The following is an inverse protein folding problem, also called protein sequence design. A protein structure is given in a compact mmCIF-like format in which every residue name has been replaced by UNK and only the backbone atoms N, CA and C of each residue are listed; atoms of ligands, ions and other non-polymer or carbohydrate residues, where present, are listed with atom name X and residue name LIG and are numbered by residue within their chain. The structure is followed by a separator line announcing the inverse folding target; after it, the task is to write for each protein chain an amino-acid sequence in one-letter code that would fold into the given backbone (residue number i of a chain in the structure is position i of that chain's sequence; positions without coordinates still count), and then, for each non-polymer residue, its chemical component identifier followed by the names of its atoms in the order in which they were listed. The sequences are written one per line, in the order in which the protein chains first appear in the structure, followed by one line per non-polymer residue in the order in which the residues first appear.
data_IF_474551208942
#
_entry.id   IF_474551208942
#
_cell.length_a   1.000
_cell.length_b   1.000
_cell.length_c   1.000
_cell.angle_alpha   90.00
_cell.angle_beta   90.00
_cell.angle_gamma   90.00
#
_symmetry.space_group_name_H-M   'P 1'
#
loop_
_entity.id
_entity.type
_entity.pdbx_description
1 polymer ?
#
# COMPACT_ATOMS: atom_id res chain seq x y z
N UNK A 1 -16.16 10.02 7.29
CA UNK A 1 -16.05 8.95 6.52
C UNK A 1 -15.75 7.64 6.69
N UNK A 2 -14.29 7.69 7.55
CA UNK A 2 -13.49 6.84 8.23
C UNK A 2 -14.75 5.88 8.30
N UNK A 3 -15.38 5.77 9.11
CA UNK A 3 -16.44 4.58 9.74
C UNK A 3 -16.94 3.76 8.68
N UNK A 4 -17.51 4.09 7.51
CA UNK A 4 -18.14 3.64 6.29
C UNK A 4 -17.24 2.39 5.97
N UNK A 5 -15.96 2.34 5.75
CA UNK A 5 -15.14 1.30 5.80
C UNK A 5 -15.09 0.12 6.82
N UNK A 6 -15.77 -0.01 7.95
CA UNK A 6 -16.03 -1.37 8.46
C UNK A 6 -17.39 -1.97 7.92
N UNK A 7 -18.17 -1.12 7.08
CA UNK A 7 -19.31 -1.53 6.50
C UNK A 7 -18.97 -2.65 4.66
N UNK A 8 -17.89 -2.15 4.47
CA UNK A 8 -17.48 -2.45 3.27
C UNK A 8 -16.67 -3.64 3.30
N UNK A 9 -16.76 -5.07 2.40
CA UNK A 9 -16.19 -6.24 2.44
C UNK A 9 -14.98 -6.21 1.33
N UNK A 10 -14.89 -5.33 0.92
CA UNK A 10 -13.72 -4.95 -0.53
C UNK A 10 -14.08 -3.50 -0.84
N UNK A 11 -12.62 -3.08 -1.10
CA UNK A 11 -12.83 -2.10 -2.07
C UNK A 11 -11.81 -2.38 -3.34
N UNK A 12 -12.87 -1.60 -4.64
CA UNK A 12 -12.15 -2.26 -6.00
C UNK A 12 -11.46 -0.97 -6.39
N UNK A 13 -10.21 -0.55 -6.32
CA UNK A 13 -9.17 0.66 -6.66
C UNK A 13 -9.54 0.67 -8.45
N UNK A 14 -9.06 2.05 -9.04
CA UNK A 14 -9.46 2.85 -9.88
C UNK A 14 -8.21 2.64 -10.89
N UNK A 15 -8.14 2.68 -12.17
CA UNK A 15 -7.06 2.54 -12.96
C UNK A 15 -7.25 3.58 -13.93
N UNK A 16 -6.19 4.07 -14.39
CA UNK A 16 -5.02 4.05 -14.53
C UNK A 16 -4.07 4.93 -13.09
N UNK A 17 -5.31 5.80 -12.69
CA UNK A 17 -4.83 6.42 -11.52
C UNK A 17 -5.41 5.93 -9.88
N UNK A 18 -4.32 4.94 -9.34
CA UNK A 18 -4.38 4.10 -7.99
C UNK A 18 -4.96 4.79 -7.18
N UNK A 19 -5.62 4.77 -6.33
CA UNK A 19 -6.18 5.49 -4.41
C UNK A 19 -4.85 5.46 -4.60
N UNK A 20 -4.88 6.41 -3.14
CA UNK A 20 -3.88 6.83 -2.20
C UNK A 20 -4.33 7.12 -0.79
N UNK A 21 -4.77 8.23 -0.65
CA UNK A 21 -5.17 8.46 0.67
C UNK A 21 -6.37 7.54 0.74
N UNK A 22 -7.28 7.54 0.23
CA UNK A 22 -8.58 6.29 0.02
C UNK A 22 -7.62 5.06 0.38
N UNK A 23 -7.06 4.54 -0.12
CA UNK A 23 -6.67 3.10 0.21
C UNK A 23 -5.94 3.03 1.57
N UNK A 24 -5.25 4.07 2.13
CA UNK A 24 -4.94 4.10 3.31
C UNK A 24 -5.69 4.03 4.36
N UNK A 25 -6.94 4.83 4.27
CA UNK A 25 -7.93 4.93 5.19
C UNK A 25 -8.68 3.28 4.90
N UNK A 26 -9.13 2.86 3.88
CA UNK A 26 -9.51 1.45 3.87
C UNK A 26 -8.83 0.53 4.58
N UNK A 27 -7.52 0.14 4.44
CA UNK A 27 -6.79 -0.66 4.76
C UNK A 27 -6.47 -0.20 6.50
N UNK A 28 -6.56 0.90 6.60
CA UNK A 28 -6.77 1.32 8.17
C UNK A 28 -7.95 0.99 8.97
N UNK A 29 -9.01 1.31 8.29
CA UNK A 29 -9.92 0.36 8.74
C UNK A 29 -10.40 -0.75 8.07
N UNK A 30 -9.26 -1.64 8.00
CA UNK A 30 -9.57 -3.04 7.74
C UNK A 30 -10.55 -3.70 6.82
N UNK A 31 -10.28 -2.86 5.57
CA UNK A 31 -11.27 -2.95 4.74
C UNK A 31 -9.99 -3.49 3.61
N UNK A 32 -10.02 -4.66 2.89
CA UNK A 32 -9.13 -5.18 1.85
C UNK A 32 -9.46 -4.18 0.86
N UNK A 33 -8.59 -4.20 -0.11
CA UNK A 33 -8.36 -3.31 -1.23
C UNK A 33 -8.05 -3.97 -2.62
N UNK A 34 -8.63 -4.41 -3.61
CA UNK A 34 -7.71 -4.90 -4.75
C UNK A 34 -7.31 -3.79 -5.62
N UNK A 35 -6.31 -3.86 -6.53
CA UNK A 35 -5.63 -2.88 -7.05
C UNK A 35 -5.31 -3.39 -8.14
N UNK A 36 -4.59 -2.76 -9.34
CA UNK A 36 -4.09 -3.28 -10.85
C UNK A 36 -2.36 -2.61 -11.06
N UNK A 37 -1.50 -2.79 -10.63
CA UNK A 37 -0.31 -2.46 -10.88
C UNK A 37 -0.42 -2.15 -12.33
N UNK A 38 -0.32 -0.23 -12.74
CA UNK A 38 0.91 0.00 -14.19
C UNK A 38 2.36 0.24 -14.06
N UNK A 39 3.01 0.79 -15.25
CA UNK A 39 3.73 1.07 -15.37
C UNK A 39 4.33 2.59 -15.08
N UNK A 40 3.65 3.25 -14.41
CA UNK A 40 3.57 4.60 -14.20
C UNK A 40 3.09 4.49 -12.40
N UNK A 41 4.09 5.69 -12.04
CA UNK A 41 3.92 5.88 -10.39
C UNK A 41 2.47 6.17 -9.95
N UNK A 42 1.33 6.92 -10.18
CA UNK A 42 -0.08 6.94 -10.19
C UNK A 42 -0.45 5.47 -10.22
N UNK A 43 -0.15 4.68 -11.03
CA UNK A 43 -0.61 3.42 -11.47
C UNK A 43 -0.02 2.03 -10.40
N UNK A 44 0.54 2.59 -9.14
CA UNK A 44 1.54 1.94 -8.27
C UNK A 44 1.31 2.17 -7.41
N UNK A 45 0.51 3.13 -6.44
CA UNK A 45 0.52 3.92 -5.40
C UNK A 45 -0.11 2.91 -4.76
N UNK A 46 -1.53 2.26 -4.92
CA UNK A 46 -2.10 1.39 -3.81
C UNK A 46 -1.24 -0.15 -3.65
N UNK A 47 -0.54 -0.54 -5.05
CA UNK A 47 0.49 -1.96 -5.03
C UNK A 47 1.51 -1.60 -3.73
N UNK A 48 1.48 -0.73 -4.08
CA UNK A 48 2.90 0.14 -2.75
C UNK A 48 2.20 -0.19 -1.39
N UNK A 49 1.02 0.10 -0.96
CA UNK A 49 0.48 0.02 0.05
C UNK A 49 0.23 -1.39 0.88
N UNK A 50 -0.11 -2.16 -0.28
CA UNK A 50 -1.04 -3.03 -0.39
C UNK A 50 -0.03 -4.21 -0.27
N UNK A 51 1.07 -4.42 -0.27
CA UNK A 51 2.90 -4.62 -0.63
C UNK A 51 3.22 -4.82 0.93
N UNK A 52 2.86 -3.18 1.96
CA UNK A 52 3.54 -3.11 2.90
C UNK A 52 2.52 -3.39 3.92
N UNK A 53 1.69 -3.51 3.61
CA UNK A 53 0.42 -4.18 4.90
C UNK A 53 0.90 -5.86 4.82
N UNK A 54 1.75 -6.69 4.15
CA UNK A 54 1.56 -7.54 3.71
C UNK A 54 0.55 -8.22 3.05
N UNK A 55 -0.15 -7.80 1.92
CA UNK A 55 -0.91 -8.37 1.64
C UNK A 55 -0.54 -7.96 -0.62
N UNK A 56 0.24 -8.15 -0.66
CA UNK A 56 0.98 -8.48 -1.94
C UNK A 56 -0.07 -8.82 -2.86
N UNK A 57 -0.64 -9.89 -2.63
CA UNK A 57 -1.63 -11.07 -3.23
C UNK A 57 -3.13 -10.06 -3.96
N UNK A 58 -3.10 -9.04 -3.38
CA UNK A 58 -4.13 -7.76 -3.67
C UNK A 58 -3.85 -7.35 -5.14
N UNK A 59 -2.30 -7.23 -5.07
CA UNK A 59 -2.19 -6.34 -6.88
C UNK A 59 -2.13 -7.24 -7.64
N UNK A 60 -3.05 -6.99 -8.47
CA UNK A 60 -3.17 -7.58 -10.11
C UNK A 60 -1.80 -7.02 -10.80
N UNK A 61 -1.46 -7.96 -12.34
CA UNK A 61 -0.26 -7.39 -12.69
C UNK A 61 -0.94 -7.18 -13.97
N UNK A 62 -2.50 -7.38 -14.55
CA UNK A 62 -3.41 -7.91 -15.73
C UNK A 62 -4.65 -7.52 -15.76
N UNK A 63 -4.85 -6.97 -16.83
CA UNK A 63 -6.72 -6.87 -16.48
C UNK A 63 -7.45 -7.97 -15.99
N UNK A 64 -6.99 -9.05 -16.60
CA UNK A 64 -7.72 -10.30 -16.59
C UNK A 64 -7.23 -11.07 -15.36
N UNK A 65 -6.30 -10.78 -14.76
CA UNK A 65 -5.83 -11.39 -13.22
C UNK A 65 -6.90 -10.63 -12.13
N UNK A 66 -6.43 -9.18 -12.81
CA UNK A 66 -7.41 -8.27 -11.53
C UNK A 66 -9.00 -8.62 -11.84
N UNK A 67 -9.56 -9.03 -12.49
CA UNK A 67 -11.05 -9.92 -13.00
C UNK A 67 -11.26 -11.37 -12.52
N UNK A 68 -10.07 -11.94 -12.17
CA UNK A 68 -10.35 -13.24 -11.73
C UNK A 68 -9.65 -13.26 -9.84
N UNK A 69 -8.87 -12.05 -9.84
CA UNK A 69 -8.88 -11.69 -8.49
C UNK A 69 -9.88 -11.23 -7.91
N UNK A 70 -10.73 -10.30 -8.43
CA UNK A 70 -12.04 -9.76 -7.78
C UNK A 70 -13.12 -10.40 -7.84
N UNK A 71 -13.14 -11.84 -8.78
CA UNK A 71 -14.24 -12.84 -8.49
C UNK A 71 -13.93 -13.82 -7.33
N UNK A 72 -12.41 -13.90 -7.49
CA UNK A 72 -12.30 -14.92 -6.48
C UNK A 72 -12.47 -14.09 -4.72
N UNK A 73 -12.42 -13.02 -4.68
CA UNK A 73 -12.69 -12.29 -3.52
C UNK A 73 -13.97 -12.39 -3.08
N UNK A 74 -14.98 -11.63 -4.50
CA UNK A 74 -16.62 -11.94 -4.16
C UNK A 74 -16.81 -12.93 -3.76
N UNK A 75 -16.47 -13.96 -3.82
CA UNK A 75 -16.69 -15.45 -3.46
C UNK A 75 -16.53 -16.08 -2.33
N UNK A 76 -15.56 -15.61 -2.35
CA UNK A 76 -14.56 -16.43 -0.73
C UNK A 76 -14.60 -15.69 0.23
N UNK A 77 -15.81 -15.52 1.07
CA UNK A 77 -16.40 -14.68 2.31
C UNK A 77 -15.13 -14.78 3.30
N UNK A 78 -14.57 -16.51 3.35
CA UNK A 78 -13.71 -16.89 4.65
C UNK A 78 -12.11 -16.26 3.85
N UNK A 79 -12.12 -15.87 2.82
CA UNK A 79 -10.92 -15.55 2.29
C UNK A 79 -10.75 -13.90 2.65
N UNK A 80 -11.92 -13.59 2.52
CA UNK A 80 -11.90 -11.91 2.91
C UNK A 80 -12.24 -11.55 4.39
N UNK A 81 -12.70 -12.50 5.11
CA UNK A 81 -12.40 -12.51 6.74
C UNK A 81 -10.82 -12.63 7.33
N UNK A 82 -10.07 -13.19 6.63
CA UNK A 82 -8.62 -13.68 6.79
C UNK A 82 -8.16 -12.32 6.46
N UNK A 83 -8.13 -11.71 5.15
CA UNK A 83 -7.59 -10.16 4.92
C UNK A 83 -8.00 -9.23 5.85
N UNK A 84 -9.18 -9.73 6.42
CA UNK A 84 -9.80 -8.82 7.09
C UNK A 84 -9.02 -8.71 8.39
N UNK A 85 -8.71 -10.09 9.75
CA UNK A 85 -8.08 -9.96 10.36
C UNK A 85 -6.78 -9.68 10.11
N UNK A 86 -5.75 -10.28 9.35
CA UNK A 86 -4.57 -9.29 9.10
C UNK A 86 -4.65 -8.52 9.08
N UNK A 87 -5.66 -7.46 8.62
CA UNK A 87 -5.42 -6.21 8.95
C UNK A 87 -5.74 -5.36 9.92
N UNK A 88 -6.84 -5.91 10.66
CA UNK A 88 -6.68 -5.47 12.16
C UNK A 88 -5.61 -5.84 13.09
N UNK A 89 -4.91 -7.08 12.72
CA UNK A 89 -3.80 -6.98 13.20
C UNK A 89 -2.50 -6.71 13.08
N UNK A 90 -2.75 -5.53 11.84
CA UNK A 90 -1.48 -4.51 11.11
C UNK A 90 -0.67 -3.51 12.75
N UNK A 91 -1.09 -3.01 13.88
CA UNK A 91 -0.77 -2.61 14.74
C UNK A 91 0.78 -3.40 15.48
N UNK A 92 0.49 -4.68 14.98
CA UNK A 92 1.47 -5.76 15.61
C UNK A 92 2.92 -5.69 14.96
N UNK A 93 2.42 -5.17 13.67
CA UNK A 93 3.70 -4.90 12.39
C UNK A 93 3.45 -3.22 11.76
N UNK A 94 3.58 -2.76 12.43
CA UNK A 94 3.18 -1.17 12.26
C UNK A 94 4.39 -0.43 10.74
N UNK A 95 4.20 -0.97 9.65
CA UNK A 95 5.24 -0.33 8.55
C UNK A 95 4.71 0.59 7.82
N UNK A 96 3.79 0.63 7.20
CA UNK A 96 2.86 1.79 6.49
C UNK A 96 2.34 2.60 7.56
N UNK A 97 1.48 2.39 8.91
CA UNK A 97 1.58 3.33 9.98
C UNK A 97 2.23 3.54 11.14
N UNK A 98 3.86 3.10 10.94
CA UNK A 98 4.86 3.97 12.02
C UNK A 98 5.23 5.13 11.93
N UNK A 99 4.48 6.10 12.55
CA UNK A 99 5.31 7.50 11.68
C UNK A 99 6.42 7.68 12.58
N UNK A 100 6.92 7.28 13.81
CA UNK A 100 8.10 7.65 14.29
C UNK A 100 9.16 6.76 13.47
N UNK A 101 8.95 6.02 12.75
CA UNK A 101 10.26 4.51 12.11
C UNK A 101 10.33 4.92 10.30
N UNK A 102 9.10 5.90 9.99
CA UNK A 102 8.74 6.96 8.78
C UNK A 102 10.18 8.15 9.22
N UNK A 103 9.93 8.83 10.16
CA UNK A 103 10.47 10.16 10.66
C UNK A 103 11.86 9.70 10.43
N UNK A 104 12.53 8.99 11.40
CA UNK A 104 13.57 8.31 11.24
C UNK A 104 14.36 8.23 10.11
N UNK A 105 13.75 7.08 9.12
CA UNK A 105 14.03 6.78 7.67
C UNK A 105 14.59 7.89 7.02
N UNK A 106 13.35 9.03 6.55
CA UNK A 106 13.40 10.48 6.51
C UNK A 106 14.29 11.41 7.10
N UNK A 107 14.85 11.80 8.34
CA UNK A 107 15.77 12.34 8.87
C UNK A 107 17.05 11.24 7.83
N UNK A 108 17.55 10.62 7.97
CA UNK A 108 18.60 9.22 7.45
C UNK A 108 18.80 9.51 6.06
N UNK A 109 17.86 10.08 5.26
CA UNK A 109 17.83 10.54 3.83
C UNK A 109 18.17 11.81 3.94
N UNK A 110 17.86 12.70 4.86
CA UNK A 110 18.01 14.13 4.33
C UNK A 110 19.71 13.78 4.76
N UNK A 111 19.79 13.36 6.08
CA UNK A 111 21.49 13.31 6.20
C UNK A 111 22.31 13.14 5.20
N UNK A 112 21.69 11.83 4.66
CA UNK A 112 22.73 11.30 3.12
C UNK A 112 22.76 12.68 2.29
N UNK A 113 21.28 12.62 1.92
CA UNK A 113 21.61 13.92 0.60
C UNK A 113 22.47 15.30 1.02
N UNK A 114 22.26 15.87 2.12
CA UNK A 114 23.21 16.32 3.01
C UNK A 114 24.90 16.43 2.52
N UNK A 115 25.21 15.13 3.59
CA UNK A 115 26.35 14.17 3.38
C UNK A 115 26.90 14.29 1.26
N UNK A 116 26.18 13.66 0.49
CA UNK A 116 26.20 13.67 -0.80
C UNK A 116 26.65 15.03 -1.40
N UNK A 117 25.67 16.70 -1.07
CA UNK A 117 25.72 17.29 -1.45
C UNK A 117 27.61 18.06 -0.90
N UNK A 118 27.60 17.74 -0.04
CA UNK A 118 29.27 18.27 0.85
C UNK A 118 30.18 17.68 -0.09
N UNK A 119 30.20 16.60 -0.56
CA UNK A 119 30.80 15.61 -1.35
C UNK A 119 31.58 16.69 -2.98
N UNK A 120 30.41 17.32 -3.20
CA UNK A 120 30.23 18.43 -4.37
C UNK A 120 30.03 17.21 -5.59
N UNK A 121 29.19 16.25 -5.35
CA UNK A 121 28.63 15.22 -6.56
C UNK A 121 27.47 16.05 -6.96
N UNK A 122 26.64 15.19 -8.08
CA UNK A 122 25.66 15.29 -8.67
C UNK A 122 24.51 14.76 -7.87
N UNK A 123 23.19 15.24 -7.91
CA UNK A 123 22.31 14.03 -7.24
C UNK A 123 22.08 12.52 -8.16
N UNK A 124 22.69 12.11 -6.75
CA UNK A 124 22.26 10.99 -6.91
C UNK A 124 21.34 9.56 -6.61
N UNK A 125 20.42 8.59 -6.76
CA UNK A 125 19.41 7.50 -6.22
C UNK A 125 20.51 6.91 -5.20
N UNK A 126 19.96 6.50 -4.10
CA UNK A 126 20.32 5.80 -3.07
C UNK A 126 19.32 5.42 -2.56
N UNK A 127 19.30 4.40 -1.74
CA UNK A 127 18.80 3.27 -1.18
C UNK A 127 18.97 3.67 0.70
N UNK A 128 18.23 3.77 1.29
CA UNK A 128 17.91 3.81 3.21
C UNK A 128 17.46 2.30 3.42
N UNK A 129 18.63 1.69 3.52
CA UNK A 129 18.91 -0.17 4.77
C UNK A 129 18.22 0.40 6.06
#
# INVERSE_FOLDING_TARGET
QLARYCCADLAIDTFPCTSNTVARDALWMGCPLATLAGDTFASRIATSLVANVGLAELSAASPSQYEELLIDLARDSAHRDALRDKLQHLSETPRLFDAPRFVRNLERAYAQMVANAAAGGTPKGFDLR
#
